data_IF_808140860651
#
_entry.id   IF_808140860651
#
_cell.length_a   1.000
_cell.length_b   1.000
_cell.length_c   1.000
_cell.angle_alpha   90.00
_cell.angle_beta   90.00
_cell.angle_gamma   90.00
#
_symmetry.space_group_name_H-M   'P 1'
#
loop_
_entity.id
_entity.type
_entity.pdbx_description
1 polymer ?
#
# COMPACT_ATOMS: atom_id res chain seq x y z
N UNK A 1 1.83 0.94 -11.67
CA UNK A 1 2.93 0.62 -11.84
C UNK A 1 3.99 0.29 -11.09
N UNK A 2 4.78 -0.05 -11.04
CA UNK A 2 6.15 -0.19 -9.56
C UNK A 2 7.21 0.34 -10.26
N UNK A 3 8.10 0.59 -9.68
CA UNK A 3 9.52 0.96 -10.15
C UNK A 3 10.65 -0.07 -9.21
N UNK A 4 11.43 -0.72 -10.24
CA UNK A 4 11.99 -1.89 -8.90
C UNK A 4 13.56 -0.41 -9.08
N UNK A 5 13.98 -0.11 -8.27
CA UNK A 5 15.14 0.59 -7.99
C UNK A 5 16.25 -0.52 -7.25
N UNK A 6 17.70 -0.50 -8.28
CA UNK A 6 18.21 -1.32 -7.62
C UNK A 6 20.20 -0.91 -8.21
N UNK A 7 21.18 -1.00 -7.53
CA UNK A 7 22.32 -0.76 -7.71
C UNK A 7 22.76 -1.71 -8.82
N UNK A 8 23.20 -1.04 -10.06
CA UNK A 8 23.67 -1.69 -11.35
C UNK A 8 24.81 -1.44 -11.42
N UNK A 9 25.79 -0.81 -10.51
CA UNK A 9 27.24 -0.71 -10.47
C UNK A 9 27.80 0.41 -9.25
N UNK A 10 29.23 -0.29 -9.22
CA UNK A 10 29.72 0.76 -8.25
C UNK A 10 30.88 1.14 -8.34
N UNK A 11 31.81 2.25 -9.23
CA UNK A 11 33.27 2.08 -9.48
C UNK A 11 33.44 3.19 -8.48
N UNK A 12 34.41 2.80 -7.04
CA UNK A 12 34.86 4.24 -6.50
C UNK A 12 34.09 4.89 -5.87
N UNK A 13 33.41 5.88 -6.13
CA UNK A 13 32.01 6.77 -5.02
C UNK A 13 31.26 7.30 -5.71
N UNK A 14 31.41 6.21 -7.21
CA UNK A 14 30.72 6.80 -8.44
C UNK A 14 28.90 5.64 -8.06
N UNK A 15 28.19 5.67 -8.37
CA UNK A 15 26.96 4.65 -8.22
C UNK A 15 26.51 4.86 -9.30
N UNK A 16 25.81 3.94 -9.97
CA UNK A 16 25.19 3.82 -11.12
C UNK A 16 23.65 2.80 -10.98
N UNK A 17 22.95 3.66 -10.92
CA UNK A 17 21.39 3.04 -10.23
C UNK A 17 20.60 2.35 -12.07
N UNK A 18 19.76 1.29 -11.76
CA UNK A 18 18.78 0.76 -12.71
C UNK A 18 17.50 0.92 -12.14
N UNK A 19 16.70 1.36 -12.51
CA UNK A 19 14.66 1.71 -12.55
C UNK A 19 14.51 0.11 -13.66
N UNK A 20 13.81 -0.85 -12.91
CA UNK A 20 12.61 -1.46 -13.84
C UNK A 20 11.65 -1.06 -13.84
N UNK A 21 10.49 -0.70 -14.94
CA UNK A 21 9.50 -0.70 -14.52
C UNK A 21 8.40 -2.07 -14.46
N UNK A 22 7.85 -2.39 -13.40
CA UNK A 22 7.08 -3.59 -13.49
C UNK A 22 5.60 -2.94 -13.67
N UNK A 23 4.72 -3.51 -14.55
CA UNK A 23 3.63 -3.65 -14.53
C UNK A 23 2.61 -4.38 -13.42
N UNK A 24 1.90 -4.30 -13.08
CA UNK A 24 0.86 -4.77 -12.01
C UNK A 24 -0.38 -5.14 -13.05
N UNK A 25 -0.67 -6.68 -12.69
CA UNK A 25 -1.52 -7.63 -12.83
C UNK A 25 -2.79 -8.13 -12.09
N UNK A 26 -4.12 -7.94 -11.81
CA UNK A 26 -4.99 -8.81 -11.10
C UNK A 26 -5.57 -7.62 -10.56
N UNK A 27 -5.84 -7.37 -9.66
CA UNK A 27 -6.67 -6.24 -8.12
C UNK A 27 -5.55 -5.06 -8.20
N UNK A 28 -5.40 -4.18 -9.69
CA UNK A 28 -4.43 -3.14 -9.65
C UNK A 28 -5.16 -2.00 -8.51
N UNK A 29 -4.57 -1.48 -7.35
CA UNK A 29 -5.07 0.13 -6.59
C UNK A 29 -5.32 1.38 -8.05
N UNK A 30 -5.75 1.64 -7.96
CA UNK A 30 -5.80 3.05 -8.68
C UNK A 30 -4.83 3.97 -8.32
N UNK A 31 -4.41 4.92 -9.36
CA UNK A 31 -3.14 5.36 -8.64
C UNK A 31 -3.37 6.62 -7.99
N UNK A 32 -2.64 6.96 -6.87
CA UNK A 32 -2.76 7.39 -5.59
C UNK A 32 -1.29 8.12 -5.00
N UNK A 33 -1.56 8.58 -4.13
CA UNK A 33 -0.18 9.23 -3.48
C UNK A 33 -0.54 9.45 -2.17
N UNK A 34 0.06 9.79 -1.24
CA UNK A 34 0.71 9.79 0.23
C UNK A 34 -0.28 7.64 0.88
N UNK A 35 0.02 6.90 0.11
CA UNK A 35 -0.23 5.79 0.44
C UNK A 35 1.22 5.15 1.47
N UNK A 36 0.97 4.27 1.84
CA UNK A 36 2.11 3.48 2.22
C UNK A 36 2.19 2.22 1.46
N UNK A 37 3.64 1.30 1.38
CA UNK A 37 3.63 0.29 0.82
C UNK A 37 5.55 -0.55 1.84
N UNK A 38 4.47 -1.87 1.96
CA UNK A 38 5.96 -2.56 3.34
C UNK A 38 6.04 -3.70 2.23
N UNK A 39 7.56 -4.33 2.85
CA UNK A 39 7.72 -5.73 2.49
C UNK A 39 7.77 -6.67 3.74
N UNK A 40 6.86 -7.44 3.73
CA UNK A 40 6.60 -9.00 4.71
C UNK A 40 7.05 -10.05 4.61
N UNK A 41 7.81 -10.66 5.31
CA UNK A 41 7.83 -11.59 5.00
C UNK A 41 7.50 -13.26 6.14
N UNK A 42 7.33 -14.00 5.60
CA UNK A 42 6.17 -15.73 6.05
C UNK A 42 6.28 -16.48 5.46
N UNK A 43 7.25 -17.68 6.16
CA UNK A 43 7.42 -18.73 5.84
C UNK A 43 8.88 -18.73 4.75
N UNK A 44 9.27 -18.05 4.86
CA UNK A 44 10.04 -18.03 4.05
C UNK A 44 9.96 -17.22 2.15
N UNK A 45 8.84 -16.76 2.18
CA UNK A 45 8.36 -16.02 1.37
C UNK A 45 7.99 -14.43 1.64
N UNK A 46 8.13 -13.81 0.38
CA UNK A 46 8.10 -12.19 0.48
C UNK A 46 6.97 -11.60 -0.11
N UNK A 47 6.61 -10.73 0.31
CA UNK A 47 5.53 -10.16 -0.11
C UNK A 47 4.95 -8.71 0.19
N UNK A 48 4.89 -7.33 -1.09
CA UNK A 48 3.92 -6.27 -0.84
C UNK A 48 3.19 -6.17 0.00
N UNK A 49 3.00 -5.16 0.74
CA UNK A 49 1.80 -4.68 1.57
C UNK A 49 1.59 -3.67 1.28
N UNK A 50 0.46 -2.99 0.41
CA UNK A 50 -0.30 -1.76 0.41
C UNK A 50 -0.99 -0.96 0.65
N UNK A 51 -1.23 0.10 1.31
CA UNK A 51 -2.57 0.35 2.26
C UNK A 51 -2.97 1.84 1.83
N UNK A 52 -4.15 2.12 1.77
CA UNK A 52 -4.35 3.73 2.37
C UNK A 52 -3.73 4.59 0.98
N UNK A 53 -3.89 6.24 0.47
CA UNK A 53 -3.45 7.03 0.08
C UNK A 53 -5.14 7.73 -0.48
N UNK A 54 -4.56 8.85 -1.26
CA UNK A 54 -5.63 9.63 -2.23
C UNK A 54 -5.47 9.74 -3.06
N UNK A 55 -6.46 9.52 -4.06
CA UNK A 55 -6.52 9.70 -5.74
C UNK A 55 -7.19 10.56 -5.99
N UNK A 56 -7.72 11.51 -7.15
CA UNK A 56 -8.42 12.40 -7.68
C UNK A 56 -9.85 11.60 -7.56
N UNK A 57 -10.76 12.31 -7.72
CA UNK A 57 -12.63 12.02 -7.77
C UNK A 57 -12.55 11.08 -8.63
N UNK A 58 -13.24 10.24 -8.93
CA UNK A 58 -13.46 9.08 -9.94
C UNK A 58 -13.72 10.16 -10.84
N UNK A 59 -13.32 9.78 -12.19
CA UNK A 59 -13.96 10.33 -13.59
C UNK A 59 -15.16 10.61 -13.88
N UNK A 60 -16.09 9.91 -13.51
CA UNK A 60 -17.43 9.79 -13.64
C UNK A 60 -17.88 11.31 -12.22
N UNK A 61 -17.22 11.65 -12.09
CA UNK A 61 -17.55 12.74 -11.28
C UNK A 61 -16.64 14.30 -11.09
N UNK A 62 -15.98 13.87 -11.72
CA UNK A 62 -14.91 14.65 -12.19
C UNK A 62 -15.71 15.82 -13.11
N UNK A 63 -15.37 17.23 -12.51
CA UNK A 63 -15.68 18.58 -13.11
C UNK A 63 -14.57 19.56 -13.53
N UNK A 64 -14.48 20.38 -14.21
CA UNK A 64 -13.64 21.38 -14.87
C UNK A 64 -13.35 22.21 -13.27
N UNK A 65 -14.28 22.23 -12.73
CA UNK A 65 -14.33 23.09 -11.38
C UNK A 65 -13.98 22.33 -10.41
N UNK A 66 -14.11 20.88 -10.13
CA UNK A 66 -13.40 19.78 -9.10
C UNK A 66 -12.29 19.47 -9.88
N UNK A 67 -11.74 19.88 -10.46
CA UNK A 67 -10.44 18.58 -11.81
C UNK A 67 -9.77 18.22 -10.71
N UNK A 68 -9.05 19.17 -9.93
CA UNK A 68 -7.66 19.24 -8.55
C UNK A 68 -8.51 18.26 -7.48
N UNK A 69 -9.60 18.00 -6.78
CA UNK A 69 -10.32 17.98 -6.11
C UNK A 69 -9.92 16.29 -5.79
N UNK A 70 -9.53 16.03 -4.32
CA UNK A 70 -9.33 14.43 -4.16
C UNK A 70 -9.57 14.10 -3.02
N UNK A 71 -9.82 12.38 -3.33
CA UNK A 71 -10.86 11.79 -1.99
C UNK A 71 -9.74 10.71 -1.18
N UNK A 72 -10.25 10.61 -0.11
CA UNK A 72 -9.15 8.90 0.37
C UNK A 72 -9.47 7.77 -0.36
N UNK A 73 -8.80 6.97 -0.98
CA UNK A 73 -8.59 5.75 -1.29
C UNK A 73 -9.92 4.58 -0.39
N UNK A 74 -10.04 3.77 -1.34
CA UNK A 74 -10.85 2.85 -0.18
C UNK A 74 -9.88 1.89 0.48
N UNK A 75 -10.52 1.72 1.63
CA UNK A 75 -9.85 1.02 2.96
C UNK A 75 -8.88 -0.71 2.42
N UNK A 76 -8.70 -0.92 1.21
CA UNK A 76 -8.33 -1.85 0.88
C UNK A 76 -6.80 -2.50 1.62
N UNK A 77 -6.26 -3.18 1.96
CA UNK A 77 -5.14 -4.06 1.91
C UNK A 77 -4.85 -4.32 0.54
N UNK A 78 -4.05 -3.84 -0.24
CA UNK A 78 -3.51 -4.73 -1.60
C UNK A 78 -1.73 -5.53 -0.96
N UNK A 79 -2.06 -6.86 -1.21
CA UNK A 79 -1.12 -7.61 -1.44
C UNK A 79 -0.25 -7.70 -2.65
N UNK A 80 0.73 -7.81 -3.05
CA UNK A 80 1.70 -7.49 -4.55
C UNK A 80 3.07 -8.14 -4.29
N UNK A 81 3.11 -9.00 -5.25
CA UNK A 81 4.08 -10.06 -5.70
C UNK A 81 4.91 -9.42 -6.49
N UNK A 82 6.28 -9.17 -5.89
CA UNK A 82 6.72 -8.21 -7.02
C UNK A 82 8.01 -9.16 -7.90
N UNK A 83 7.68 -10.71 -7.94
CA UNK A 83 8.38 -11.11 -8.35
C UNK A 83 7.71 -11.35 -10.16
N UNK A 84 6.25 -11.73 -9.70
CA UNK A 84 5.48 -11.99 -11.00
C UNK A 84 4.60 -10.52 -11.32
N UNK A 85 4.15 -9.83 -10.77
CA UNK A 85 3.51 -8.35 -11.00
C UNK A 85 2.05 -8.31 -9.92
N UNK A 86 2.01 -9.46 -9.68
CA UNK A 86 0.36 -9.92 -9.37
C UNK A 86 -0.29 -8.93 -8.08
N UNK A 87 -1.13 -8.63 -8.37
CA UNK A 87 -1.76 -7.71 -7.17
C UNK A 87 -3.13 -8.61 -6.48
N UNK A 88 -3.53 -9.00 -5.33
CA UNK A 88 -4.99 -9.24 -5.01
C UNK A 88 -5.36 -8.43 -3.82
N UNK A 89 -6.73 -7.87 -4.09
CA UNK A 89 -7.24 -6.78 -2.76
C UNK A 89 -8.17 -7.55 -1.49
N UNK A 90 -7.69 -6.68 -0.56
CA UNK A 90 -8.69 -7.94 0.59
C UNK A 90 -9.49 -6.38 1.32
N UNK A 91 -9.98 -6.95 1.82
CA UNK A 91 -11.21 -5.87 2.32
C UNK A 91 -11.72 -6.81 3.98
N UNK A 92 -10.75 -5.78 4.88
CA UNK A 92 -10.80 -5.95 6.67
C UNK A 92 -11.57 -5.16 7.25
N UNK A 93 -12.68 -5.87 7.90
CA UNK A 93 -13.70 -5.14 8.77
C UNK A 93 -12.93 -3.97 9.78
N UNK A 94 -11.69 -4.53 10.15
CA UNK A 94 -11.29 -3.31 10.98
C UNK A 94 -10.81 -1.90 10.30
N UNK A 95 -11.12 -1.88 9.32
CA UNK A 95 -10.90 -0.71 8.19
C UNK A 95 -11.84 -0.28 7.62
N UNK A 96 -12.26 0.74 8.02
CA UNK A 96 -13.53 1.39 7.41
C UNK A 96 -13.50 2.52 6.96
N UNK A 97 -12.59 3.19 7.38
CA UNK A 97 -12.30 4.23 6.70
C UNK A 97 -11.32 4.89 5.88
N UNK A 98 -10.87 5.73 4.42
CA UNK A 98 -9.76 5.96 4.16
C UNK A 98 -9.20 6.66 4.91
N UNK A 99 -7.65 6.27 4.41
CA UNK A 99 -6.55 7.20 5.47
C UNK A 99 -5.30 7.26 4.30
N UNK A 100 -4.88 8.37 4.76
CA UNK A 100 -3.75 9.22 3.60
C UNK A 100 -2.83 9.69 4.65
N UNK A 101 -1.22 9.60 4.29
CA UNK A 101 0.10 10.17 5.58
C UNK A 101 0.03 9.35 6.34
N UNK A 102 0.06 8.25 6.20
CA UNK A 102 -0.19 7.56 7.65
C UNK A 102 1.24 7.36 7.47
N UNK A 103 1.94 6.33 8.89
CA UNK A 103 2.84 5.72 8.99
C UNK A 103 3.00 4.16 9.36
N UNK A 104 3.90 3.77 8.23
CA UNK A 104 3.96 2.16 8.78
C UNK A 104 5.46 1.62 8.96
N UNK A 105 5.36 0.34 9.57
CA UNK A 105 6.66 -0.36 10.10
C UNK A 105 6.06 -1.51 9.82
N UNK A 106 6.82 -2.17 9.16
CA UNK A 106 7.04 -4.02 8.78
C UNK A 106 7.83 -4.71 9.86
N UNK A 107 7.54 -5.58 10.53
CA UNK A 107 8.49 -6.46 11.88
C UNK A 107 7.72 -7.86 10.80
N UNK A 108 8.60 -8.60 10.40
CA UNK A 108 8.48 -9.83 9.96
C UNK A 108 7.36 -10.02 8.92
N UNK A 109 6.22 -10.66 9.68
CA UNK A 109 4.59 -10.74 8.74
C UNK A 109 3.72 -9.94 8.80
N UNK A 110 4.30 -8.96 9.20
CA UNK A 110 2.88 -7.87 10.27
C UNK A 110 3.67 -6.71 10.08
N UNK A 111 2.43 -5.68 9.52
CA UNK A 111 3.15 -4.11 9.17
C UNK A 111 1.97 -3.53 10.42
N UNK A 112 2.37 -2.77 11.03
CA UNK A 112 1.51 -1.69 11.91
C UNK A 112 1.48 -0.55 11.04
N UNK A 113 0.42 0.23 10.76
CA UNK A 113 -0.03 1.47 10.52
C UNK A 113 -0.61 2.15 11.47
N UNK A 114 0.45 3.27 11.48
CA UNK A 114 0.04 4.30 12.62
C UNK A 114 -0.19 6.05 12.15
N UNK A 115 -1.19 6.56 13.29
CA UNK A 115 -1.86 8.11 12.52
C UNK A 115 -2.13 8.26 11.38
N UNK A 116 -1.62 9.38 10.67
CA UNK A 116 -2.59 9.58 9.21
C UNK A 116 -3.87 10.33 9.68
N UNK A 117 -4.52 10.88 8.01
CA UNK A 117 -5.71 11.13 8.07
C UNK A 117 -6.77 11.32 7.02
N UNK A 118 -7.68 10.78 7.70
CA UNK A 118 -8.97 10.57 7.07
C UNK A 118 -9.76 12.23 6.78
N UNK A 119 -9.64 12.00 5.30
CA UNK A 119 -10.22 13.27 4.72
C UNK A 119 -12.10 13.52 4.55
N UNK A 120 -12.56 12.14 4.25
CA UNK A 120 -14.09 11.82 4.74
C UNK A 120 -14.26 12.47 5.83
N UNK A 121 -13.85 12.66 6.88
CA UNK A 121 -14.23 12.63 8.36
C UNK A 121 -13.18 14.00 8.25
N UNK A 122 -12.28 14.33 8.20
CA UNK A 122 -11.27 15.78 8.31
C UNK A 122 -11.10 15.50 9.49
N UNK A 123 -10.27 14.03 10.26
CA UNK A 123 -9.86 14.07 11.50
C UNK A 123 -8.13 13.17 11.35
N UNK A 124 -8.00 13.35 12.93
CA UNK A 124 -6.77 12.15 12.76
C UNK A 124 -7.12 11.16 13.89
N UNK A 125 -7.22 10.19 13.05
CA UNK A 125 -7.37 9.19 14.31
C UNK A 125 -6.52 8.70 15.30
N UNK A 126 -6.44 8.21 16.24
CA UNK A 126 -5.69 7.84 17.13
C UNK A 126 -5.30 6.14 17.29
N UNK A 127 -5.85 5.17 16.26
CA UNK A 127 -5.80 4.01 16.06
C UNK A 127 -4.37 3.60 15.49
N UNK A 128 -3.80 2.61 15.93
CA UNK A 128 -3.23 1.59 16.02
C UNK A 128 -3.47 0.29 15.05
N UNK A 129 -3.32 0.12 13.90
CA UNK A 129 -3.54 -1.34 13.18
C UNK A 129 -2.58 -1.87 12.98
N UNK A 130 -2.30 -3.15 13.03
CA UNK A 130 -1.56 -4.03 13.04
C UNK A 130 -2.55 -5.25 12.06
N UNK A 131 -1.66 -5.12 11.09
CA UNK A 131 -2.13 -6.12 9.77
C UNK A 131 -1.08 -7.67 9.79
N UNK A 132 -1.54 -8.81 9.86
CA UNK A 132 -0.88 -9.95 9.89
C UNK A 132 -1.44 -10.41 8.47
N UNK A 133 -0.04 -11.03 7.82
CA UNK A 133 -0.16 -11.72 6.52
C UNK A 133 0.55 -13.29 6.74
N UNK A 134 -0.31 -14.01 6.18
CA UNK A 134 0.97 -15.37 5.81
C UNK A 134 0.40 -15.36 4.75
N UNK A 135 1.57 -16.71 4.35
CA UNK A 135 2.12 -17.10 3.19
C UNK A 135 1.87 -18.47 2.73
N UNK A 136 0.78 -19.14 3.53
CA UNK A 136 1.55 -20.73 2.99
C UNK A 136 1.02 -21.36 1.39
N UNK A 137 1.57 -22.21 0.79
CA UNK A 137 1.38 -23.34 -0.11
C UNK A 137 -0.05 -22.80 -0.98
N UNK A 138 -1.10 -22.22 -0.71
CA UNK A 138 -2.32 -21.60 -0.77
C UNK A 138 -2.35 -20.66 -1.11
N UNK A 139 -4.08 -20.08 -1.18
CA UNK A 139 -3.96 -18.70 -0.89
C UNK A 139 -3.57 -17.76 0.45
N UNK A 140 -2.84 -16.44 0.28
CA UNK A 140 -2.70 -15.99 1.61
C UNK A 140 -3.50 -15.70 2.27
N UNK A 141 -3.12 -14.91 3.58
CA UNK A 141 -4.30 -14.72 4.42
C UNK A 141 -3.76 -13.87 5.27
N UNK A 142 -5.15 -12.64 5.18
CA UNK A 142 -4.70 -11.59 5.99
C UNK A 142 -5.68 -10.89 6.87
N UNK A 143 -4.89 -10.69 8.51
CA UNK A 143 -6.00 -9.85 9.78
C UNK A 143 -5.26 -8.95 10.14
N UNK A 144 -6.31 -7.96 10.46
CA UNK A 144 -6.42 -6.50 10.91
C UNK A 144 -6.78 -6.90 12.27
N UNK A 145 -5.66 -6.25 13.12
CA UNK A 145 -6.32 -5.75 14.74
C UNK A 145 -6.45 -4.58 14.90
N UNK A 146 -7.04 -3.76 15.54
CA UNK A 146 -6.67 -1.94 15.96
C UNK A 146 -6.14 -2.71 17.15
N UNK A 147 -5.17 -2.02 18.01
CA UNK A 147 -4.01 -2.36 19.38
C UNK A 147 -4.94 -0.80 19.71
N UNK A 148 -4.75 -0.99 20.99
CA UNK A 148 -5.13 0.19 22.13
C UNK A 148 -3.64 1.17 22.16
#
# INVERSE_FOLDING_TARGET
>A
KIYVMSIAGKNSKKVTFRCTEKDLVGDVPEARYGHSIDVVYSRGKSIGVLFGGRSYIPSSQRTTEKWNSVADCLPHVFLVDFEFGCSTSYILPELQDGLSFHVSIARNDTVYILGGHSLANNTRPTNLYRIKVDLPLGSPAVNCTVLP
#
